data_IF_872845586806
#
_entry.id   IF_872845586806
#
_cell.length_a   1.000
_cell.length_b   1.000
_cell.length_c   1.000
_cell.angle_alpha   90.00
_cell.angle_beta   90.00
_cell.angle_gamma   90.00
#
_symmetry.space_group_name_H-M   'P 1'
#
loop_
_entity.id
_entity.type
_entity.pdbx_description
1 polymer ?
#
# COMPACT_ATOMS: atom_id res chain seq x y z
N UNK A 1 -5.31 -11.21 -14.00
CA UNK A 1 -3.87 -10.54 -13.23
C UNK A 1 -3.24 -11.16 -12.20
N UNK A 2 -4.33 -11.23 -10.73
CA UNK A 2 -3.89 -11.88 -9.59
C UNK A 2 -3.50 -13.71 -9.39
N UNK A 3 -3.68 -14.27 -10.42
CA UNK A 3 -3.13 -15.36 -10.96
C UNK A 3 -1.32 -15.13 -10.78
N UNK A 4 -1.03 -14.71 -11.89
CA UNK A 4 -0.24 -14.08 -12.30
C UNK A 4 0.90 -13.45 -11.25
N UNK A 5 0.08 -12.79 -10.13
CA UNK A 5 0.77 -12.00 -9.42
C UNK A 5 0.99 -13.69 -7.58
N UNK A 6 0.00 -14.41 -7.83
CA UNK A 6 0.42 -15.46 -7.08
C UNK A 6 1.68 -16.61 -7.98
N UNK A 7 1.95 -16.55 -9.12
CA UNK A 7 2.63 -17.71 -9.78
C UNK A 7 4.51 -16.83 -9.91
N UNK A 8 4.40 -15.11 -10.03
CA UNK A 8 5.32 -14.23 -9.76
C UNK A 8 6.16 -14.65 -8.42
N UNK A 9 5.02 -14.53 -7.31
CA UNK A 9 5.48 -14.51 -5.64
C UNK A 9 6.03 -16.05 -5.21
N UNK A 10 5.36 -17.21 -5.72
CA UNK A 10 5.72 -18.79 -5.84
C UNK A 10 6.98 -18.75 -6.74
N UNK A 11 7.22 -17.70 -7.79
CA UNK A 11 8.31 -18.30 -8.68
C UNK A 11 9.46 -18.06 -8.11
N UNK A 12 9.31 -16.67 -7.25
CA UNK A 12 10.41 -15.94 -6.54
C UNK A 12 10.89 -16.65 -5.15
N UNK A 13 10.37 -17.32 -4.48
CA UNK A 13 10.72 -18.40 -3.22
C UNK A 13 10.78 -19.32 -3.54
N UNK A 14 10.38 -20.26 -5.09
CA UNK A 14 10.81 -21.25 -5.34
C UNK A 14 11.32 -21.64 -6.39
N UNK A 15 12.65 -20.50 -6.99
CA UNK A 15 13.06 -20.31 -8.03
C UNK A 15 14.40 -21.50 -7.87
N UNK A 16 14.31 -22.49 -9.06
CA UNK A 16 15.12 -23.50 -8.85
C UNK A 16 16.39 -24.11 -8.51
N UNK A 17 16.95 -22.59 -8.24
CA UNK A 17 18.46 -22.34 -7.88
C UNK A 17 18.30 -21.50 -6.28
N UNK A 18 18.82 -22.46 -4.93
CA UNK A 18 18.77 -22.21 -3.72
C UNK A 18 19.25 -20.20 -3.62
N UNK A 19 20.56 -20.14 -4.79
CA UNK A 19 21.20 -18.75 -4.51
C UNK A 19 20.13 -17.57 -5.01
N UNK A 20 19.25 -17.71 -5.62
CA UNK A 20 18.27 -17.08 -6.47
C UNK A 20 16.86 -16.75 -5.76
N UNK A 21 16.37 -17.93 -4.88
CA UNK A 21 15.08 -18.04 -3.68
C UNK A 21 15.13 -17.21 -2.73
N UNK A 22 13.85 -16.34 -2.35
CA UNK A 22 13.89 -15.45 -1.48
C UNK A 22 13.18 -16.56 -0.30
N UNK A 23 13.25 -15.70 0.75
CA UNK A 23 12.85 -17.21 1.81
C UNK A 23 11.55 -16.30 2.14
N UNK A 24 10.65 -15.63 1.62
CA UNK A 24 9.77 -14.86 1.63
C UNK A 24 9.39 -13.72 0.48
N UNK A 25 8.07 -13.93 -0.10
CA UNK A 25 7.51 -13.47 -0.82
C UNK A 25 6.31 -12.15 -0.47
N UNK A 26 6.10 -11.33 -0.38
CA UNK A 26 4.95 -10.09 -0.06
C UNK A 26 4.45 -9.71 -1.27
N UNK A 27 3.09 -9.53 -1.22
CA UNK A 27 2.39 -8.86 -2.38
C UNK A 27 1.51 -8.08 -1.49
N UNK A 28 1.67 -6.36 -1.77
CA UNK A 28 1.18 -5.86 -1.31
C UNK A 28 0.49 -4.87 -2.16
N UNK A 29 -0.67 -4.92 -2.24
CA UNK A 29 -1.75 -4.10 -3.02
C UNK A 29 -2.37 -2.74 -2.69
N UNK A 30 -2.52 -1.57 -3.28
CA UNK A 30 -2.96 -0.21 -2.87
C UNK A 30 -5.00 -1.21 -2.95
N UNK A 31 -5.60 -0.19 -1.36
CA UNK A 31 -7.22 -0.36 -1.80
C UNK A 31 -7.43 0.68 -1.80
N UNK A 32 -7.65 1.01 -3.38
CA UNK A 32 -8.09 1.95 -3.83
C UNK A 32 -9.40 2.48 -3.17
N UNK A 33 -9.99 3.98 -3.47
CA UNK A 33 -11.10 4.51 -3.05
C UNK A 33 -12.47 3.76 -3.13
N UNK A 34 -12.37 3.34 -4.20
CA UNK A 34 -13.15 2.47 -4.50
C UNK A 34 -13.76 1.23 -4.37
N UNK A 35 -12.09 0.57 -3.76
CA UNK A 35 -12.78 -0.76 -2.48
C UNK A 35 -12.46 -0.48 -1.23
N UNK A 36 -12.42 0.81 -0.73
CA UNK A 36 -12.42 0.63 0.60
C UNK A 36 -13.37 0.40 1.66
N UNK A 37 -14.48 0.18 0.93
CA UNK A 37 -15.29 -0.27 1.58
C UNK A 37 -15.88 -1.72 1.53
N UNK A 38 -14.82 -2.19 1.05
CA UNK A 38 -14.84 -4.16 0.34
C UNK A 38 -13.89 -5.01 0.38
N UNK A 39 -12.81 -4.37 1.33
CA UNK A 39 -11.81 -4.89 1.56
C UNK A 39 -11.27 -6.76 1.37
N UNK A 40 -12.55 -7.06 2.40
CA UNK A 40 -12.96 -8.60 2.05
C UNK A 40 -13.11 -9.00 0.51
N UNK A 41 -13.62 -8.31 -0.50
CA UNK A 41 -13.98 -8.47 -1.90
C UNK A 41 -12.14 -9.12 -2.25
N UNK A 42 -11.60 -7.58 -2.24
CA UNK A 42 -10.15 -7.72 -2.47
C UNK A 42 -9.39 -9.27 -2.18
N UNK A 43 -9.33 -9.28 -0.71
CA UNK A 43 -8.41 -10.84 -0.48
C UNK A 43 -9.40 -11.64 -0.85
N UNK A 44 -10.58 -12.20 -1.06
CA UNK A 44 -11.07 -13.14 -1.62
C UNK A 44 -10.81 -13.39 -3.43
N UNK A 45 -10.19 -11.83 -4.06
CA UNK A 45 -10.06 -12.56 -5.21
C UNK A 45 -7.95 -13.17 -5.17
N UNK A 46 -8.31 -12.77 -4.43
CA UNK A 46 -6.34 -13.08 -4.28
C UNK A 46 -6.18 -14.43 -3.62
N UNK A 47 -7.16 -15.25 -2.83
CA UNK A 47 -7.66 -16.58 -2.76
C UNK A 47 -7.92 -17.49 -3.33
N UNK A 48 -8.66 -17.13 -4.35
CA UNK A 48 -9.42 -17.30 -5.99
C UNK A 48 -8.51 -17.50 -6.61
N UNK A 49 -7.29 -16.90 -6.57
CA UNK A 49 -6.23 -16.63 -7.91
C UNK A 49 -5.34 -17.77 -6.97
N UNK A 50 -5.25 -17.87 -5.66
CA UNK A 50 -4.01 -18.88 -4.94
C UNK A 50 -4.72 -20.32 -5.62
N UNK A 51 -5.84 -20.32 -5.34
CA UNK A 51 -6.80 -21.83 -5.39
C UNK A 51 -6.62 -22.23 -7.46
N UNK A 52 -7.01 -20.96 -7.92
CA UNK A 52 -7.08 -21.22 -9.31
C UNK A 52 -5.66 -21.68 -10.01
N UNK A 53 -4.87 -20.90 -9.19
CA UNK A 53 -3.34 -21.72 -9.71
C UNK A 53 -2.61 -22.82 -9.14
N UNK A 54 -3.35 -23.30 -7.66
CA UNK A 54 -2.83 -24.56 -7.30
C UNK A 54 -3.77 -25.66 -8.32
N UNK A 55 -4.79 -25.41 -8.76
CA UNK A 55 -5.23 -25.95 -9.75
C UNK A 55 -5.04 -26.76 -11.14
N UNK A 56 -3.16 -25.32 -11.16
CA UNK A 56 -2.21 -26.34 -12.54
C UNK A 56 -1.92 -27.64 -12.42
N UNK A 57 -1.64 -27.95 -11.07
CA UNK A 57 -0.95 -29.24 -10.99
C UNK A 57 -1.39 -30.03 -11.05
N UNK A 58 -1.39 -30.84 -11.72
CA UNK A 58 -2.07 -32.36 -12.09
C UNK A 58 -1.90 -33.14 -10.63
N UNK A 59 -1.48 -33.09 -10.04
CA UNK A 59 -0.77 -34.59 -9.29
C UNK A 59 -1.35 -33.99 -7.71
N UNK A 60 -1.77 -34.49 -6.74
CA UNK A 60 -2.40 -34.34 -5.09
C UNK A 60 -1.17 -33.90 -4.70
N UNK A 61 -0.11 -34.70 -4.94
CA UNK A 61 1.21 -34.49 -4.18
C UNK A 61 1.92 -33.20 -4.58
N UNK A 62 2.55 -33.18 -5.40
CA UNK A 62 2.32 -31.52 -6.51
C UNK A 62 1.89 -30.28 -5.72
N UNK A 63 0.36 -30.73 -5.44
CA UNK A 63 -0.58 -29.36 -5.30
C UNK A 63 -0.58 -28.95 -3.94
N UNK A 64 -0.32 -30.00 -3.49
CA UNK A 64 0.02 -30.28 -1.41
C UNK A 64 1.32 -29.56 -1.28
N UNK A 65 2.38 -29.73 -2.10
CA UNK A 65 3.90 -29.25 -1.82
C UNK A 65 3.66 -27.36 -2.16
N UNK A 66 3.01 -27.58 -3.59
CA UNK A 66 2.92 -25.85 -3.70
C UNK A 66 1.84 -25.46 -2.56
N UNK A 67 1.18 -25.58 -2.16
CA UNK A 67 -0.04 -25.30 -1.43
C UNK A 67 0.87 -24.83 0.09
N UNK A 68 1.84 -26.04 0.48
CA UNK A 68 2.64 -25.74 1.77
C UNK A 68 3.21 -24.47 1.52
N UNK A 69 4.34 -24.61 -0.20
CA UNK A 69 5.19 -23.37 -0.16
C UNK A 69 4.77 -21.95 0.28
N UNK A 70 3.44 -21.56 -0.78
CA UNK A 70 2.56 -20.42 -0.68
C UNK A 70 2.30 -19.95 0.92
N UNK A 71 1.57 -21.15 1.71
CA UNK A 71 1.22 -20.64 2.85
C UNK A 71 2.32 -20.45 4.23
N UNK A 72 3.41 -21.16 3.67
CA UNK A 72 4.88 -20.83 4.31
C UNK A 72 5.34 -19.49 4.15
N UNK A 73 5.42 -19.17 2.59
CA UNK A 73 6.81 -18.42 2.10
C UNK A 73 5.47 -17.37 1.51
N UNK A 74 4.56 -17.13 1.61
CA UNK A 74 4.05 -15.99 0.76
C UNK A 74 2.67 -15.25 1.39
N UNK A 75 2.68 -13.98 1.71
CA UNK A 75 1.88 -13.24 2.23
C UNK A 75 1.54 -12.03 1.17
N UNK A 76 0.04 -11.98 1.90
CA UNK A 76 -1.12 -10.83 0.89
C UNK A 76 -1.29 -9.94 2.38
N UNK A 77 -1.00 -8.04 1.71
CA UNK A 77 -1.40 -7.64 2.35
C UNK A 77 -2.06 -6.59 1.71
N UNK A 78 -2.34 -5.21 2.32
CA UNK A 78 -3.56 -3.99 1.25
C UNK A 78 -3.01 -2.96 2.56
N UNK A 79 -2.58 -2.28 1.33
CA UNK A 79 -2.35 -0.50 1.79
C UNK A 79 -3.73 0.28 1.60
N UNK A 80 -3.72 0.55 3.15
CA UNK A 80 -5.19 1.40 3.03
C UNK A 80 -5.07 2.99 2.98
N UNK A 81 -6.04 3.66 2.53
CA UNK A 81 -6.44 3.23 1.17
C UNK A 81 -5.27 3.11 0.21
N UNK A 82 -4.16 3.83 0.02
CA UNK A 82 -3.21 3.67 -0.82
C UNK A 82 -2.13 3.85 -0.08
N UNK A 83 -1.04 3.09 -0.29
CA UNK A 83 0.41 3.44 0.47
C UNK A 83 1.19 5.08 0.73
N UNK A 84 0.85 5.96 -0.28
CA UNK A 84 0.86 6.63 0.16
C UNK A 84 0.16 7.64 1.40
N UNK A 85 -0.69 6.92 1.83
CA UNK A 85 -1.46 7.37 3.35
C UNK A 85 -0.52 7.19 4.73
N UNK A 86 0.63 6.43 4.10
CA UNK A 86 1.17 6.35 5.40
C UNK A 86 1.88 7.32 5.65
N UNK A 87 2.52 8.37 4.16
CA UNK A 87 3.28 9.60 4.38
C UNK A 87 2.51 10.41 5.45
N UNK A 88 1.34 10.29 5.39
CA UNK A 88 1.00 11.20 6.72
C UNK A 88 0.87 11.06 7.93
N UNK A 89 1.51 10.06 8.36
CA UNK A 89 2.09 9.75 9.83
C UNK A 89 3.26 9.92 10.00
N UNK A 90 3.79 10.38 8.98
CA UNK A 90 5.42 10.77 9.45
C UNK A 90 5.79 12.37 8.37
N UNK A 91 5.92 13.52 8.99
CA UNK A 91 6.04 14.99 8.49
C UNK A 91 7.15 14.56 7.78
N UNK A 92 8.29 14.13 8.25
CA UNK A 92 9.52 14.13 7.50
C UNK A 92 9.72 13.36 6.23
N UNK A 93 8.90 12.38 5.81
CA UNK A 93 8.43 11.75 4.62
C UNK A 93 7.32 12.39 4.08
N UNK A 94 6.93 13.55 4.17
CA UNK A 94 6.27 14.37 3.33
C UNK A 94 6.82 15.09 2.44
N UNK A 95 8.02 15.37 3.47
CA UNK A 95 9.27 16.42 3.03
C UNK A 95 10.20 15.50 1.52
N UNK A 96 10.18 14.40 2.00
CA UNK A 96 10.85 13.09 1.05
C UNK A 96 10.00 13.47 -0.15
N UNK A 97 8.62 12.86 -0.35
CA UNK A 97 7.70 13.01 -1.20
C UNK A 97 7.60 14.46 -1.81
N UNK A 98 8.44 15.72 -1.23
CA UNK A 98 8.62 17.06 -2.51
C UNK A 98 8.12 17.57 -1.63
N UNK A 99 6.75 17.68 -0.79
CA UNK A 99 6.26 18.38 -0.13
C UNK A 99 7.25 19.81 0.26
N UNK A 100 6.99 21.27 -0.55
CA UNK A 100 7.37 22.19 -0.08
C UNK A 100 7.85 22.54 1.30
N UNK A 101 8.27 23.25 1.73
CA UNK A 101 8.53 23.78 3.32
C UNK A 101 7.47 24.74 3.17
N UNK A 102 7.14 25.03 4.48
CA UNK A 102 5.73 25.96 4.86
C UNK A 102 4.94 25.74 4.26
N UNK A 103 4.50 24.77 3.61
CA UNK A 103 2.72 24.37 3.11
C UNK A 103 2.43 23.28 4.52
N UNK A 104 1.29 23.91 4.91
CA UNK A 104 0.48 23.38 5.89
C UNK A 104 -0.46 22.16 5.27
N UNK A 105 -0.05 20.93 6.12
CA UNK A 105 -0.94 19.61 5.91
C UNK A 105 -2.38 19.73 6.74
N UNK A 106 -2.99 19.81 6.22
CA UNK A 106 -4.37 19.41 6.89
C UNK A 106 -4.98 18.00 7.28
N UNK A 107 -3.94 17.33 8.34
CA UNK A 107 -4.00 16.05 8.73
C UNK A 107 -3.68 15.96 9.42
N UNK A 108 -4.31 15.61 10.71
CA UNK A 108 -3.99 15.67 12.03
C UNK A 108 -3.55 14.80 12.93
N UNK A 109 -2.45 14.85 13.88
CA UNK A 109 -1.45 13.94 14.77
C UNK A 109 -2.10 12.85 15.05
N UNK A 110 -3.48 12.94 15.65
CA UNK A 110 -4.50 11.82 16.02
C UNK A 110 -4.90 11.38 14.91
N UNK A 111 -4.64 11.48 13.34
CA UNK A 111 -5.54 11.21 12.30
C UNK A 111 -5.02 9.67 12.32
N UNK A 112 -5.51 8.54 11.63
CA UNK A 112 -5.11 7.11 11.15
C UNK A 112 -4.79 7.51 9.68
N UNK A 113 -3.81 7.27 9.70
CA UNK A 113 -3.23 6.74 8.16
C UNK A 113 -4.48 6.16 7.35
N UNK A 114 -4.63 4.56 7.87
CA UNK A 114 -5.41 3.84 7.28
C UNK A 114 -6.75 4.55 6.99
N UNK A 115 -7.66 5.38 7.82
CA UNK A 115 -8.42 6.13 7.74
C UNK A 115 -8.56 7.62 6.81
N UNK A 116 -7.42 7.56 6.13
CA UNK A 116 -7.04 9.14 5.36
C UNK A 116 -8.08 9.89 4.94
N UNK A 117 -8.74 10.97 5.96
CA UNK A 117 -9.29 12.14 5.60
C UNK A 117 -8.60 13.19 5.92
N UNK A 118 -8.76 14.37 4.62
CA UNK A 118 -8.29 15.53 4.79
C UNK A 118 -9.58 16.41 4.80
N UNK A 119 -9.54 17.70 5.70
CA UNK A 119 -10.27 18.62 5.66
C UNK A 119 -10.21 20.06 4.79
N UNK A 120 -8.63 19.95 4.26
CA UNK A 120 -8.33 20.84 3.62
C UNK A 120 -8.93 21.87 2.76
N UNK A 121 -9.72 23.18 3.12
CA UNK A 121 -10.63 24.01 2.10
C UNK A 121 -10.02 24.05 0.84
N UNK A 122 -8.14 24.28 0.73
CA UNK A 122 -7.93 24.94 -0.52
C UNK A 122 -7.99 23.97 -1.63
N UNK A 123 -7.47 22.34 -0.94
CA UNK A 123 -7.91 21.15 -1.46
C UNK A 123 -8.86 20.70 -2.33
N UNK A 124 -10.17 20.62 -1.31
CA UNK A 124 -11.28 20.78 -1.63
C UNK A 124 -12.00 21.60 -2.48
N UNK A 125 -11.55 22.62 -2.44
CA UNK A 125 -12.38 23.51 -3.43
C UNK A 125 -10.91 24.32 -4.85
N UNK A 126 -9.93 23.45 -4.92
CA UNK A 126 -9.33 23.21 -5.55
C UNK A 126 -9.73 23.07 -7.42
N UNK A 127 -9.08 24.02 -8.32
CA UNK A 127 -10.09 23.80 -9.85
C UNK A 127 -9.03 23.44 -10.76
N UNK A 128 -9.95 22.74 -12.00
CA UNK A 128 -8.88 22.97 -12.86
C UNK A 128 -8.08 24.55 -13.26
N UNK A 129 -8.90 25.80 -13.28
CA UNK A 129 -7.92 26.72 -13.29
C UNK A 129 -6.69 27.10 -12.56
N UNK A 130 -6.51 26.24 -11.47
CA UNK A 130 -5.41 26.20 -10.59
C UNK A 130 -4.31 25.38 -11.41
N UNK A 131 -4.10 25.10 -12.62
CA UNK A 131 -3.75 24.48 -14.08
C UNK A 131 -3.51 24.28 -15.03
N UNK A 132 -2.91 26.03 -15.36
CA UNK A 132 -3.11 26.72 -16.39
C UNK A 132 -2.20 25.99 -17.50
N UNK A 133 -0.84 25.51 -16.87
CA UNK A 133 -0.56 24.70 -18.21
C UNK A 133 -1.06 23.68 -18.66
N UNK A 134 -1.12 22.66 -17.68
CA UNK A 134 -2.31 21.46 -18.08
C UNK A 134 -3.39 22.48 -19.24
N UNK A 135 -4.36 22.69 -18.80
CA UNK A 135 -5.78 23.88 -19.27
C UNK A 135 -5.06 24.25 -20.85
N UNK A 136 -3.95 24.53 -21.13
CA UNK A 136 -3.43 25.30 -22.21
C UNK A 136 -2.99 24.05 -23.57
N UNK A 137 -3.17 22.64 -22.75
CA UNK A 137 -2.85 21.91 -24.26
C UNK A 137 -4.22 21.18 -24.08
N UNK A 138 -4.04 20.29 -25.40
CA UNK A 138 -5.11 19.50 -26.51
C UNK A 138 -5.89 18.31 -24.89
N UNK A 139 -6.92 18.23 -25.36
CA UNK A 139 -7.96 17.16 -24.55
C UNK A 139 -7.44 15.65 -24.29
N UNK A 140 -6.61 15.44 -25.51
CA UNK A 140 -6.14 14.32 -24.96
C UNK A 140 -4.52 14.14 -24.25
N UNK A 141 -3.92 14.86 -24.58
CA UNK A 141 -2.76 14.78 -23.81
C UNK A 141 -2.97 15.59 -22.08
N UNK A 142 -4.45 16.22 -22.00
CA UNK A 142 -5.10 16.28 -20.76
C UNK A 142 -5.27 15.37 -19.83
N UNK A 143 -6.51 14.28 -20.56
CA UNK A 143 -6.73 13.37 -20.30
C UNK A 143 -5.47 12.03 -19.87
N UNK A 144 -4.44 12.55 -20.23
CA UNK A 144 -3.39 11.44 -19.71
C UNK A 144 -2.02 12.18 -18.59
N UNK A 145 -2.12 13.51 -18.84
CA UNK A 145 -1.33 14.06 -17.50
C UNK A 145 -2.00 14.72 -16.51
N UNK A 146 -3.74 14.32 -16.72
CA UNK A 146 -4.32 14.48 -15.70
C UNK A 146 -4.08 14.46 -14.10
N UNK A 147 -3.34 15.35 -13.11
CA UNK A 147 -3.37 14.75 -11.55
C UNK A 147 -4.34 14.30 -10.71
N UNK A 148 -4.29 13.25 -9.97
CA UNK A 148 -5.81 12.60 -9.23
C UNK A 148 -6.16 13.68 -8.38
N UNK A 149 -5.42 14.78 -8.18
CA UNK A 149 -6.49 15.71 -7.13
C UNK A 149 -7.60 16.97 -8.12
N UNK A 150 -7.27 16.19 -9.64
CA UNK A 150 -8.25 17.10 -10.19
C UNK A 150 -9.57 16.40 -10.90
N UNK A 151 -9.14 14.74 -10.18
CA UNK A 151 -10.52 13.77 -11.10
C UNK A 151 -10.97 12.70 -9.93
N UNK A 152 -9.91 12.36 -9.16
CA UNK A 152 -10.29 11.94 -7.41
C UNK A 152 -11.48 12.57 -7.20
N UNK A 153 -12.40 11.65 -6.83
CA UNK A 153 -13.85 11.39 -5.86
C UNK A 153 -14.12 10.56 -5.06
N UNK A 154 -14.17 10.72 -3.84
CA UNK A 154 -14.12 11.64 -2.57
C UNK A 154 -12.92 11.49 -2.43
N UNK A 155 -12.67 13.32 -3.10
CA UNK A 155 -11.53 13.68 -2.90
C UNK A 155 -10.83 14.13 -1.49
N UNK A 156 -11.87 14.39 -0.42
CA UNK A 156 -10.81 14.12 1.01
C UNK A 156 -10.70 13.21 1.00
N UNK A 157 -10.94 12.19 0.94
CA UNK A 157 -10.37 11.04 1.31
C UNK A 157 -9.07 10.18 0.60
N UNK A 158 -8.61 11.01 -0.56
CA UNK A 158 -7.71 10.38 -1.88
C UNK A 158 -6.27 11.02 -1.17
N UNK A 159 -5.44 9.80 -0.86
CA UNK A 159 -4.21 10.58 0.01
C UNK A 159 -2.74 10.84 -0.95
N UNK A 160 -2.98 10.25 -2.03
CA UNK A 160 -2.14 10.33 -3.32
C UNK A 160 -2.83 11.63 -4.24
N UNK A 161 -3.96 11.96 -4.18
CA UNK A 161 -4.44 13.21 -5.19
C UNK A 161 -4.07 14.43 -3.89
N UNK A 162 -4.48 14.03 -2.28
CA UNK A 162 -3.64 15.42 -1.29
C UNK A 162 -2.36 15.58 -1.56
N UNK A 163 -1.51 14.65 -1.52
CA UNK A 163 -0.15 14.86 -2.16
C UNK A 163 -0.13 15.65 -3.34
N UNK A 164 -0.65 15.14 -4.38
CA UNK A 164 0.12 15.29 -5.30
C UNK A 164 -0.56 17.20 -5.45
N UNK A 165 -1.68 17.46 -4.75
CA UNK A 165 -1.90 19.10 -4.68
C UNK A 165 -1.14 19.52 -4.00
N UNK A 166 -0.73 18.91 -2.67
CA UNK A 166 0.27 19.71 -1.98
C UNK A 166 1.96 20.06 -2.42
N UNK A 167 2.26 18.89 -3.71
CA UNK A 167 3.28 18.96 -4.55
C UNK A 167 2.76 20.22 -5.77
N UNK A 168 1.70 20.51 -5.58
CA UNK A 168 1.60 21.12 -6.83
C UNK A 168 2.04 22.61 -7.42
N UNK A 169 2.64 22.19 -9.15
CA UNK A 169 3.39 22.89 -9.66
C UNK A 169 2.75 23.96 -11.09
N UNK A 170 2.04 24.95 -11.02
CA UNK A 170 0.94 25.18 -11.87
C UNK A 170 1.94 25.17 -13.26
N UNK A 171 2.70 25.46 -13.27
CA UNK A 171 3.60 25.67 -14.45
C UNK A 171 4.26 24.48 -15.15
N UNK A 172 3.76 23.09 -14.10
CA UNK A 172 4.51 21.94 -15.13
C UNK A 172 3.12 21.38 -16.33
N UNK A 173 2.93 20.75 -17.47
CA UNK A 173 1.56 20.21 -17.68
C UNK A 173 1.74 19.13 -16.68
N UNK A 174 2.05 18.58 -15.86
CA UNK A 174 1.04 17.36 -15.00
C UNK A 174 0.88 18.22 -13.71
N UNK A 175 1.11 19.27 -13.97
CA UNK A 175 0.55 20.35 -12.49
C UNK A 175 1.14 19.68 -10.70
N UNK A 176 2.04 18.98 -10.98
CA UNK A 176 2.69 18.32 -9.92
C UNK A 176 4.13 17.94 -10.00
N UNK A 177 4.83 18.55 -8.68
CA UNK A 177 5.77 17.47 -8.60
C UNK A 177 6.37 16.24 -8.05
N UNK A 178 4.87 15.57 -7.68
CA UNK A 178 5.32 14.55 -6.79
C UNK A 178 5.14 12.96 -8.21
N UNK A 179 5.48 12.53 -7.99
CA UNK A 179 6.20 11.26 -8.49
C UNK A 179 6.31 9.70 -7.96
N UNK A 180 5.92 9.08 -8.23
CA UNK A 180 5.48 7.67 -7.48
C UNK A 180 6.70 6.97 -7.42
N UNK A 181 7.41 7.01 -8.43
CA UNK A 181 8.61 6.63 -8.57
C UNK A 181 9.72 6.98 -8.39
N UNK A 182 9.84 8.24 -8.10
CA UNK A 182 11.36 9.04 -7.09
C UNK A 182 10.23 9.17 -5.77
N UNK A 183 9.87 10.36 -5.76
CA UNK A 183 9.15 10.96 -4.33
C UNK A 183 8.71 9.95 -3.82
N UNK A 184 7.61 9.02 -4.11
CA UNK A 184 7.04 8.12 -3.54
C UNK A 184 8.05 7.02 -2.67
N UNK A 185 8.72 6.49 -3.81
CA UNK A 185 9.91 5.41 -3.15
C UNK A 185 11.02 6.69 -2.08
N UNK A 186 11.15 7.31 -2.30
CA UNK A 186 11.78 8.65 -1.52
C UNK A 186 11.16 8.43 0.07
N UNK A 187 9.96 8.70 -0.23
CA UNK A 187 9.00 8.72 1.11
C UNK A 187 8.95 7.54 2.11
N UNK A 188 8.35 6.47 0.98
CA UNK A 188 8.52 5.24 1.72
C UNK A 188 9.71 4.45 2.40
N UNK A 189 11.41 5.09 1.52
CA UNK A 189 12.73 4.34 2.18
C UNK A 189 12.70 5.46 3.39
N UNK A 190 12.26 6.54 3.96
CA UNK A 190 12.53 7.27 4.63
C UNK A 190 11.70 7.20 6.14
N UNK A 191 10.91 6.30 5.67
CA UNK A 191 9.35 6.27 6.65
C UNK A 191 9.77 5.98 7.98
N UNK A 192 9.73 6.35 9.04
CA UNK A 192 9.82 6.62 10.53
C UNK A 192 8.77 5.57 11.18
N UNK A 193 9.21 4.09 10.49
CA UNK A 193 7.90 2.87 11.09
C UNK A 193 7.82 2.79 12.42
N UNK A 194 8.56 2.83 12.96
CA UNK A 194 8.76 3.27 14.85
C UNK A 194 7.86 4.37 15.17
N UNK A 195 7.84 5.72 14.23
CA UNK A 195 6.89 6.71 14.90
C UNK A 195 5.74 6.47 14.21
N UNK A 196 5.71 5.63 12.96
CA UNK A 196 4.13 4.99 12.67
C UNK A 196 3.17 4.02 13.67
N UNK A 197 4.22 3.18 13.88
CA UNK A 197 3.72 1.90 14.63
C UNK A 197 3.48 2.31 16.34
N UNK A 198 4.16 3.24 16.68
CA UNK A 198 4.04 3.82 18.10
C UNK A 198 2.46 3.78 18.51
N UNK A 199 1.33 3.95 17.40
CA UNK A 199 0.36 4.35 17.57
C UNK A 199 -0.78 2.83 17.70
N UNK A 200 -1.12 2.49 18.98
CA UNK A 200 -1.86 0.70 19.02
C UNK A 200 -3.09 1.13 18.42
N UNK A 201 -3.90 2.10 18.40
CA UNK A 201 -5.61 1.78 17.36
C UNK A 201 -5.01 2.53 16.41
N UNK A 202 -4.16 2.28 15.64
CA UNK A 202 -4.04 2.84 14.10
C UNK A 202 -3.07 1.71 13.41
N UNK A 203 -3.33 2.19 11.76
CA UNK A 203 -2.71 1.31 11.14
C UNK A 203 -2.62 -0.49 11.14
N UNK A 204 -3.86 -0.83 11.33
CA UNK A 204 -4.32 -2.00 11.46
C UNK A 204 -3.89 -3.02 10.28
N UNK A 205 -4.16 -2.83 9.20
CA UNK A 205 -3.31 -3.27 8.12
C UNK A 205 -1.86 -3.68 7.46
N UNK A 206 -1.18 -2.74 8.45
CA UNK A 206 0.02 -2.46 8.37
C UNK A 206 0.58 -3.05 9.48
N UNK A 207 -0.01 -3.09 10.94
CA UNK A 207 0.14 -3.90 11.68
C UNK A 207 0.54 -5.38 11.35
N UNK A 208 -0.26 -5.68 10.15
CA UNK A 208 -0.84 -7.27 10.00
C UNK A 208 0.67 -7.60 9.53
N UNK A 209 0.87 -6.58 8.51
CA UNK A 209 2.19 -6.63 7.66
C UNK A 209 3.29 -6.73 8.49
N UNK A 210 3.70 -6.01 9.60
CA UNK A 210 4.90 -6.20 9.81
C UNK A 210 4.45 -7.84 11.14
N UNK A 211 3.45 -7.67 11.55
CA UNK A 211 3.17 -9.27 11.94
C UNK A 211 4.06 -10.51 11.50
N UNK A 212 3.12 -10.65 9.95
CA UNK A 212 3.84 -11.31 9.43
C UNK A 212 4.73 -11.74 9.43
N UNK A 213 5.87 -10.53 8.66
CA UNK A 213 7.36 -10.57 8.87
C UNK A 213 8.14 -10.87 9.88
N UNK A 214 7.65 -10.36 10.95
CA UNK A 214 8.40 -10.70 12.14
C UNK A 214 8.23 -11.98 12.16
N UNK A 215 6.90 -12.82 11.87
CA UNK A 215 7.29 -14.29 12.23
C UNK A 215 7.53 -15.23 11.25
N UNK A 216 7.70 -14.48 9.78
CA UNK A 216 8.36 -15.14 9.19
C UNK A 216 9.80 -15.11 8.87
N UNK A 217 10.54 -13.65 9.39
CA UNK A 217 11.82 -13.75 9.67
C UNK A 217 12.30 -14.56 11.15
N UNK A 218 11.29 -14.67 12.26
CA UNK A 218 11.29 -15.40 13.12
C UNK A 218 12.42 -14.38 14.31
N UNK A 219 12.23 -12.77 14.35
CA UNK A 219 12.92 -12.02 14.50
C UNK A 219 11.82 -10.61 15.36
N UNK A 220 11.98 -10.12 16.20
CA UNK A 220 10.56 -8.89 16.45
C UNK A 220 11.57 -8.07 15.72
N UNK A 221 10.48 -6.95 15.85
CA UNK A 221 10.76 -6.14 15.16
C UNK A 221 11.87 -5.18 15.63
N UNK A 222 12.92 -4.50 15.38
CA UNK A 222 13.99 -3.25 15.73
C UNK A 222 12.98 -2.28 16.27
N UNK A 223 12.15 -2.11 16.18
CA UNK A 223 11.10 -0.94 17.20
C UNK A 223 10.22 -1.82 17.74
N UNK A 224 10.15 -1.15 18.86
CA UNK A 224 8.56 -1.80 19.68
C UNK A 224 7.30 -1.18 18.96
N UNK A 225 6.75 -2.48 18.33
CA UNK A 225 5.51 -2.47 18.37
C UNK A 225 4.26 -2.12 19.58
N UNK A 226 3.77 -0.81 19.86
CA UNK A 226 2.75 -0.99 21.04
C UNK A 226 1.67 -1.98 20.51
N UNK A 227 1.33 -2.84 21.79
CA UNK A 227 0.39 -3.91 21.20
C UNK A 227 -1.26 -2.99 20.87
N UNK A 228 -1.69 -3.21 19.82
CA UNK A 228 -2.52 -2.66 18.86
C UNK A 228 -3.27 -4.09 18.17
N UNK A 229 -4.69 -3.49 17.45
CA UNK A 229 -5.36 -3.67 16.77
C UNK A 229 -4.76 -4.32 15.29
N UNK A 230 -4.91 -5.45 14.80
CA UNK A 230 -4.34 -5.96 13.78
C UNK A 230 -5.53 -6.39 12.48
N UNK A 231 -5.60 -5.57 11.56
CA UNK A 231 -6.67 -5.94 10.72
C UNK A 231 -7.34 -7.93 10.36
N UNK A 232 -8.53 -7.91 10.45
CA UNK A 232 -8.50 -9.10 10.70
C UNK A 232 -8.38 -10.25 9.34
N UNK A 233 -8.88 -9.87 8.37
CA UNK A 233 -8.49 -10.68 7.01
C UNK A 233 -7.11 -10.59 6.51
N UNK A 234 -5.90 -9.98 7.19
CA UNK A 234 -4.51 -10.15 6.81
C UNK A 234 -4.23 -10.83 8.37
N UNK A 235 -4.96 -10.92 9.17
CA UNK A 235 -3.93 -11.39 10.49
C UNK A 235 -4.32 -12.72 11.20
N UNK A 236 -3.58 -13.36 11.89
CA UNK A 236 -3.32 -14.23 12.44
C UNK A 236 -5.04 -14.75 12.99
N UNK A 237 -4.79 -15.90 12.73
CA UNK A 237 -6.73 -16.13 13.97
C UNK A 237 -6.27 -17.28 15.10
N UNK A 238 -5.13 -17.31 14.68
CA UNK A 238 -4.69 -18.82 16.18
C UNK A 238 -3.09 -19.34 16.03
N UNK A 239 -2.53 -19.12 16.87
CA UNK A 239 -1.11 -19.96 16.98
C UNK A 239 -1.68 -21.73 16.15
N UNK A 240 -0.70 -22.21 15.16
CA UNK A 240 -0.84 -23.31 14.78
C UNK A 240 0.64 -23.84 15.51
N UNK A 241 0.83 -25.41 15.39
CA UNK A 241 2.07 -26.49 16.24
C UNK A 241 3.23 -26.19 15.07
N UNK A 242 2.86 -25.43 13.96
CA UNK A 242 3.93 -24.62 13.42
C UNK A 242 3.77 -23.43 12.85
N UNK A 243 4.97 -22.55 12.35
CA UNK A 243 4.89 -21.40 11.94
C UNK A 243 4.05 -21.48 10.45
N UNK A 244 2.66 -20.70 10.16
CA UNK A 244 1.83 -20.87 8.99
C UNK A 244 1.84 -19.08 8.92
N UNK A 245 1.95 -18.70 6.92
CA UNK A 245 1.41 -17.36 7.11
C UNK A 245 -0.31 -17.72 6.24
N UNK A 246 -1.18 -16.83 6.39
CA UNK A 246 -2.17 -17.12 6.42
C UNK A 246 -3.20 -16.11 4.98
N UNK A 247 -1.93 -15.67 4.83
CA UNK A 247 -2.90 -14.53 4.04
C UNK A 247 -3.46 -14.36 2.50
N UNK A 248 -2.70 -15.97 1.65
CA UNK A 248 -2.91 -16.70 0.28
C UNK A 248 -3.23 -18.06 0.34
#
# INVERSE_FOLDING_TARGET
MAVNLVQRAYGAVHAGQPEQSFDIALIVDDLELFNAHQPDRVVQVMRAAALAFLNRFQTPKMRARVATVLREQVSFHLAAPMVESWFFGDPDSLKRAGVPHGVTVCFGATDDPERFVTNDPDFLTAAQADCPALMAMPTSRQKKLRPKWLGALPRERHPKGYLQWLCRAPTLECCTTYSETHGGVDALKSLSWGALLSRPNQLGMLRSLIEDLTDALGAPPSAPLAPGAVFPLTSRHALPPSPTLRNL
#
